data_IF_649722042470
#
_entry.id   IF_649722042470
#
_cell.length_a   1.000
_cell.length_b   1.000
_cell.length_c   1.000
_cell.angle_alpha   90.00
_cell.angle_beta   90.00
_cell.angle_gamma   90.00
#
_symmetry.space_group_name_H-M   'P 1'
#
loop_
_entity.id
_entity.type
_entity.pdbx_description
1 polymer ?
#
# COMPACT_ATOMS: atom_id res chain seq x y z
N UNK A 1 9.49 7.72 -4.65
CA UNK A 1 8.76 8.00 -3.36
C UNK A 1 8.72 6.41 -2.72
N UNK A 2 9.15 6.22 -1.81
CA UNK A 2 9.27 4.72 -1.31
C UNK A 2 7.89 4.26 -0.77
N UNK A 3 7.34 3.32 -1.48
CA UNK A 3 6.19 2.49 -0.89
C UNK A 3 6.31 0.91 -0.55
N UNK A 4 5.08 0.78 0.66
CA UNK A 4 5.52 -0.45 1.01
C UNK A 4 4.49 -1.18 0.30
N UNK A 5 5.10 -2.29 0.02
CA UNK A 5 3.85 -3.71 -0.59
C UNK A 5 3.80 -4.51 0.16
N UNK A 6 2.57 -4.97 0.67
CA UNK A 6 1.83 -6.25 1.59
C UNK A 6 1.32 -6.79 0.55
N UNK A 7 1.41 -8.46 1.28
CA UNK A 7 0.56 -9.22 0.82
C UNK A 7 -0.56 -9.85 1.45
N UNK A 8 -1.52 -10.39 0.96
CA UNK A 8 -2.60 -10.52 1.87
C UNK A 8 -2.34 -12.41 2.58
N UNK A 9 -1.58 -13.24 1.58
CA UNK A 9 -1.84 -14.26 1.88
C UNK A 9 -0.65 -14.56 2.07
N UNK A 10 0.78 -13.70 2.22
CA UNK A 10 2.41 -14.40 2.57
C UNK A 10 2.84 -13.03 2.46
N UNK A 11 3.82 -13.82 3.78
CA UNK A 11 4.83 -12.91 4.46
C UNK A 11 5.16 -11.66 3.69
N UNK A 12 5.19 -11.21 2.89
CA UNK A 12 5.41 -9.89 1.25
C UNK A 12 5.46 -9.46 2.11
N UNK A 13 5.68 -8.21 2.99
CA UNK A 13 6.00 -7.07 4.07
C UNK A 13 7.15 -6.29 3.83
N UNK A 14 7.49 -5.35 3.04
CA UNK A 14 8.59 -4.66 2.41
C UNK A 14 8.04 -3.37 1.81
N UNK A 15 9.34 -2.38 2.22
CA UNK A 15 9.17 -1.29 1.71
C UNK A 15 10.62 -1.07 0.37
N UNK A 16 9.96 -0.88 -0.60
CA UNK A 16 10.38 -0.29 -1.61
C UNK A 16 10.74 1.14 -1.97
N UNK A 17 11.91 1.62 -2.25
CA UNK A 17 12.21 3.37 -2.78
C UNK A 17 11.54 3.85 -3.71
N UNK A 18 11.08 2.55 -4.42
CA UNK A 18 11.13 3.23 -5.79
C UNK A 18 9.34 2.93 -6.10
N UNK A 19 8.63 3.39 -6.14
CA UNK A 19 6.76 3.08 -6.14
C UNK A 19 6.85 2.43 -7.42
N UNK A 20 7.41 2.45 -8.46
CA UNK A 20 6.95 2.11 -9.95
C UNK A 20 7.66 0.91 -10.08
N UNK A 21 8.85 0.82 -9.10
CA UNK A 21 9.12 -0.98 -8.82
C UNK A 21 8.35 -1.83 -7.98
N UNK A 22 7.45 -1.03 -6.84
CA UNK A 22 6.66 -1.67 -6.47
C UNK A 22 5.39 -1.99 -6.66
N UNK A 23 5.33 -1.28 -7.92
CA UNK A 23 3.66 -1.70 -8.70
C UNK A 23 4.10 -2.77 -9.68
N UNK A 24 5.20 -2.87 -10.18
CA UNK A 24 6.04 -3.95 -10.94
C UNK A 24 5.99 -5.21 -10.15
N UNK A 25 6.46 -5.67 -8.88
CA UNK A 25 6.38 -6.33 -8.08
C UNK A 25 5.33 -6.98 -7.88
N UNK A 26 4.35 -6.10 -7.35
CA UNK A 26 2.70 -5.78 -7.11
C UNK A 26 2.36 -6.98 -8.30
N UNK A 27 2.07 -6.65 -9.43
CA UNK A 27 1.76 -7.02 -10.42
C UNK A 27 2.26 -8.23 -10.93
N UNK A 28 3.41 -8.53 -10.93
CA UNK A 28 4.50 -9.91 -10.97
C UNK A 28 3.38 -11.16 -10.02
N UNK A 29 3.96 -10.63 -8.74
CA UNK A 29 3.19 -11.53 -7.63
C UNK A 29 1.60 -11.43 -7.81
N UNK A 30 0.84 -10.92 -8.20
CA UNK A 30 -0.03 -11.30 -8.61
C UNK A 30 -0.90 -11.86 -9.78
N UNK A 31 0.07 -11.58 -10.93
CA UNK A 31 -0.10 -12.53 -11.86
C UNK A 31 0.86 -13.86 -11.78
N UNK A 32 1.37 -14.15 -10.49
CA UNK A 32 2.03 -15.45 -10.49
C UNK A 32 1.87 -16.36 -9.43
N UNK A 33 0.72 -15.62 -8.56
CA UNK A 33 -0.28 -16.10 -7.69
C UNK A 33 -1.86 -15.05 -7.53
N UNK A 34 -2.69 -16.58 -8.33
CA UNK A 34 -4.29 -16.14 -8.26
C UNK A 34 -4.84 -15.29 -7.54
N UNK A 35 -4.11 -16.05 -6.22
CA UNK A 35 -5.07 -16.21 -4.92
C UNK A 35 -4.64 -15.09 -3.92
N UNK A 36 -3.53 -14.46 -4.34
CA UNK A 36 -2.62 -13.34 -3.40
C UNK A 36 -2.79 -11.51 -4.46
N UNK A 37 -2.89 -11.20 -3.52
CA UNK A 37 -3.32 -9.56 -4.15
C UNK A 37 -2.16 -8.52 -2.77
N UNK A 38 -1.92 -7.66 -3.49
CA UNK A 38 -0.64 -6.84 -2.91
C UNK A 38 -1.51 -5.20 -3.19
N UNK A 39 -1.34 -5.15 -1.34
CA UNK A 39 -1.85 -3.25 -1.31
C UNK A 39 -0.48 -3.07 -1.50
N UNK A 40 -0.47 -1.76 -1.93
CA UNK A 40 0.74 -0.41 -2.15
C UNK A 40 -0.08 0.85 -1.20
N UNK A 41 1.03 0.57 0.20
CA UNK A 41 1.27 1.46 0.59
C UNK A 41 2.14 3.29 0.57
N UNK A 42 1.73 3.93 0.85
CA UNK A 42 2.53 5.40 0.25
C UNK A 42 2.75 5.56 2.26
N UNK A 43 4.27 6.01 2.03
CA UNK A 43 4.72 6.11 3.26
C UNK A 43 4.43 7.00 3.95
N UNK A 44 3.98 6.50 5.82
CA UNK A 44 3.25 7.71 6.01
C UNK A 44 3.90 9.41 5.95
N UNK A 45 3.68 9.95 5.06
CA UNK A 45 3.86 11.34 4.92
C UNK A 45 4.23 11.58 6.48
N UNK A 46 5.31 12.24 7.06
CA UNK A 46 5.62 13.36 8.15
C UNK A 46 4.34 14.32 8.32
N UNK A 47 3.33 14.21 8.54
CA UNK A 47 2.48 15.32 8.11
C UNK A 47 1.68 14.68 9.71
N UNK A 48 2.44 16.02 10.51
CA UNK A 48 1.99 16.67 12.00
C UNK A 48 0.92 17.49 10.93
N UNK A 49 -0.17 16.87 10.41
CA UNK A 49 -1.56 18.22 10.70
C UNK A 49 -2.28 17.33 11.48
N UNK A 50 -2.69 17.86 12.12
CA UNK A 50 -3.82 17.55 13.30
C UNK A 50 -5.34 18.41 12.75
N UNK A 51 -5.97 18.01 12.53
CA UNK A 51 -7.28 17.86 11.15
C UNK A 51 -7.73 17.96 10.09
N UNK A 52 -8.32 17.03 9.65
CA UNK A 52 -9.89 17.69 9.67
C UNK A 52 -10.98 16.65 9.47
N UNK A 53 -11.95 16.89 9.86
CA UNK A 53 -13.38 15.83 9.76
C UNK A 53 -13.45 14.73 9.22
N UNK A 54 -13.81 13.87 10.59
CA UNK A 54 -15.05 12.59 10.66
C UNK A 54 -15.91 13.85 10.75
N UNK A 55 -16.92 13.74 9.21
CA UNK A 55 -18.53 14.21 8.78
C UNK A 55 -19.30 13.76 8.33
N UNK A 56 -19.19 12.35 8.23
CA UNK A 56 -20.62 11.64 7.32
C UNK A 56 -21.66 11.61 8.04
N UNK A 57 -22.39 13.13 8.08
CA UNK A 57 -23.83 12.78 8.75
C UNK A 57 -24.70 11.63 7.88
N UNK A 58 -25.91 11.43 9.37
CA UNK A 58 -27.58 11.46 8.71
C UNK A 58 -28.26 10.23 9.93
N UNK A 59 -29.08 11.18 9.79
CA UNK A 59 -30.12 10.91 11.03
C UNK A 59 -31.02 12.49 11.44
#
# INVERSE_FOLDING_TARGET
MPCKITCNECDLDRWVEDCVTAHKLAKEHEARYTDHWITLQDPPENDAVPGHSQQSGSG
#
